data_IF_575092242092
#
_entry.id   IF_575092242092
#
_cell.length_a   1.000
_cell.length_b   1.000
_cell.length_c   1.000
_cell.angle_alpha   90.00
_cell.angle_beta   90.00
_cell.angle_gamma   90.00
#
_symmetry.space_group_name_H-M   'P 1'
#
loop_
_entity.id
_entity.type
_entity.pdbx_description
1 polymer ?
#
# COMPACT_ATOMS: atom_id res chain seq x y z
N UNK A 1 3.78 71.42 13.36
CA UNK A 1 2.79 70.28 13.66
C UNK A 1 2.53 69.01 12.70
N UNK A 2 2.72 68.07 13.11
CA UNK A 2 1.97 66.70 12.56
C UNK A 2 1.45 66.38 11.64
N UNK A 3 1.57 65.43 10.64
CA UNK A 3 2.79 64.07 10.29
C UNK A 3 2.51 63.96 9.00
N UNK A 4 3.52 63.39 7.99
CA UNK A 4 3.32 63.14 6.87
C UNK A 4 3.33 61.37 7.04
N UNK A 5 2.36 60.76 6.75
CA UNK A 5 2.09 59.55 6.58
C UNK A 5 3.20 58.88 5.21
N UNK A 6 4.12 58.47 6.16
CA UNK A 6 5.09 57.26 5.86
C UNK A 6 4.58 55.90 4.86
N UNK A 7 4.92 55.67 4.02
CA UNK A 7 4.62 54.21 3.22
C UNK A 7 5.14 52.94 3.53
N UNK A 8 4.30 52.61 4.02
CA UNK A 8 3.98 50.72 3.81
C UNK A 8 3.49 50.04 3.20
N UNK A 9 4.50 49.44 2.24
CA UNK A 9 3.98 48.70 0.97
C UNK A 9 5.67 47.74 0.68
N UNK A 10 5.46 47.21 1.80
CA UNK A 10 6.59 46.03 1.33
C UNK A 10 6.15 44.46 1.91
N UNK A 11 6.76 43.66 0.98
CA UNK A 11 6.65 42.42 1.64
C UNK A 11 5.03 41.39 1.53
N UNK A 12 4.44 40.97 0.57
CA UNK A 12 3.39 40.00 0.44
C UNK A 12 4.23 38.85 -0.54
N UNK A 13 5.19 37.94 0.02
CA UNK A 13 6.01 37.29 -0.74
C UNK A 13 6.88 36.39 -0.47
N UNK A 14 5.65 35.18 0.26
CA UNK A 14 5.67 33.77 1.00
C UNK A 14 4.88 32.63 1.31
N UNK A 15 3.82 32.81 0.23
CA UNK A 15 3.38 31.53 0.13
C UNK A 15 3.07 30.95 -1.05
N UNK A 16 3.74 29.93 -1.63
CA UNK A 16 3.55 29.17 -2.76
C UNK A 16 5.17 28.05 -2.69
N UNK A 17 5.29 27.78 -1.49
CA UNK A 17 6.36 26.23 -2.19
C UNK A 17 4.86 25.06 -2.06
N UNK A 18 4.93 25.14 -3.26
CA UNK A 18 4.05 23.78 -3.20
C UNK A 18 4.58 22.67 -2.66
N UNK A 19 4.15 22.53 -1.73
CA UNK A 19 4.63 21.41 0.00
C UNK A 19 4.03 20.13 -0.98
N UNK A 20 5.44 19.34 -1.25
CA UNK A 20 4.96 18.10 -2.12
C UNK A 20 4.10 17.29 -1.03
N UNK A 21 2.75 16.87 -1.63
CA UNK A 21 1.74 16.10 -1.38
C UNK A 21 2.35 14.79 -0.36
N UNK A 22 2.74 14.74 0.69
CA UNK A 22 3.55 13.76 1.00
C UNK A 22 2.31 12.31 1.08
N UNK A 23 2.72 11.37 0.21
CA UNK A 23 1.83 10.54 -0.67
C UNK A 23 2.76 10.07 -2.11
N UNK A 24 2.44 11.38 -2.85
CA UNK A 24 3.29 11.40 -3.81
C UNK A 24 4.42 11.15 -4.22
N UNK A 25 5.17 11.46 -3.18
CA UNK A 25 6.83 11.36 -3.61
C UNK A 25 7.48 9.53 -3.80
N UNK A 26 6.55 9.32 -2.70
CA UNK A 26 6.97 7.39 -2.49
C UNK A 26 6.12 7.12 -3.49
N UNK A 27 5.16 7.25 -3.48
CA UNK A 27 4.46 6.02 -4.81
C UNK A 27 5.36 6.32 -6.13
N UNK A 28 5.88 7.65 -6.55
CA UNK A 28 6.82 7.43 -7.84
C UNK A 28 7.80 7.15 -7.65
N UNK A 29 8.63 7.25 -5.97
CA UNK A 29 9.79 6.85 -5.89
C UNK A 29 9.61 4.65 -6.26
N UNK A 30 8.70 4.46 -5.59
CA UNK A 30 8.05 2.93 -5.42
C UNK A 30 7.39 2.71 -7.58
N UNK A 31 6.91 3.31 -8.04
CA UNK A 31 6.67 3.53 -9.70
C UNK A 31 8.28 3.35 -10.25
N UNK A 32 9.47 3.93 -9.81
CA UNK A 32 10.38 3.81 -10.55
C UNK A 32 11.71 2.12 -9.71
N UNK A 33 11.01 2.06 -8.78
CA UNK A 33 11.94 0.64 -7.93
C UNK A 33 10.93 -0.42 -8.46
N UNK A 34 9.62 -0.26 -8.66
CA UNK A 34 8.68 -1.69 -8.49
C UNK A 34 9.49 -2.21 -9.80
N UNK A 35 9.05 -3.11 -9.80
CA UNK A 35 9.15 -4.53 -11.12
C UNK A 35 8.41 -4.33 -12.65
N UNK A 36 8.11 -4.78 -13.12
CA UNK A 36 7.21 -4.21 -14.49
C UNK A 36 6.25 -5.11 -14.35
N UNK A 37 6.40 -6.39 -13.86
CA UNK A 37 5.84 -7.59 -13.72
C UNK A 37 4.54 -7.53 -12.64
N UNK A 38 4.63 -6.36 -11.14
CA UNK A 38 4.07 -5.61 -10.28
C UNK A 38 2.40 -6.05 -10.92
N UNK A 39 2.03 -6.56 -10.88
CA UNK A 39 0.14 -6.99 -10.44
C UNK A 39 -0.74 -5.66 -9.75
N UNK A 40 -0.24 -5.41 -8.60
CA UNK A 40 -0.45 -5.04 -7.57
C UNK A 40 0.00 -3.79 -6.72
N UNK A 41 -0.47 -2.35 -6.60
CA UNK A 41 0.06 -1.86 -5.92
C UNK A 41 -0.66 -1.23 -5.43
N UNK A 42 -0.49 -0.79 -3.96
CA UNK A 42 -0.86 -0.58 -2.68
C UNK A 42 -0.30 0.39 -2.08
N UNK A 43 -0.71 2.24 -1.55
CA UNK A 43 -0.33 2.67 -0.83
C UNK A 43 -0.99 2.94 0.62
N UNK A 44 -0.59 3.37 1.71
CA UNK A 44 -0.68 3.56 2.79
C UNK A 44 0.05 4.59 3.37
N UNK A 45 -0.89 5.13 4.31
CA UNK A 45 -0.24 6.40 5.63
C UNK A 45 -0.59 5.69 6.57
N UNK A 46 0.28 5.07 7.00
CA UNK A 46 0.31 4.70 8.67
C UNK A 46 0.43 5.79 9.52
N UNK A 47 1.15 6.59 9.28
CA UNK A 47 0.76 7.76 9.50
C UNK A 47 -0.05 8.59 10.07
N UNK A 48 -1.10 8.85 9.22
CA UNK A 48 -2.25 9.46 8.92
C UNK A 48 -3.76 8.77 9.55
N UNK A 49 -3.00 7.09 9.61
CA UNK A 49 -4.26 6.28 10.13
C UNK A 49 -4.34 6.19 11.31
N UNK A 50 -2.77 6.06 11.82
CA UNK A 50 -2.84 6.49 13.25
C UNK A 50 -3.33 7.54 14.46
N UNK A 51 -3.86 8.74 13.63
CA UNK A 51 -4.39 9.95 14.41
C UNK A 51 -5.95 9.23 14.08
N UNK A 52 -6.66 8.42 13.83
CA UNK A 52 -7.97 8.41 13.93
C UNK A 52 -8.50 7.81 15.58
N UNK A 53 -9.19 7.93 16.18
CA UNK A 53 -10.10 7.96 17.44
C UNK A 53 -9.86 6.11 17.76
N UNK A 54 -9.85 5.63 16.75
CA UNK A 54 -10.48 3.96 16.27
C UNK A 54 -9.28 3.01 15.97
N UNK A 55 -8.54 3.79 15.44
CA UNK A 55 -6.92 3.04 14.49
C UNK A 55 -6.96 1.79 15.45
N UNK A 56 -6.28 1.33 16.74
CA UNK A 56 -6.58 0.07 17.24
C UNK A 56 -6.98 -0.80 16.77
N UNK A 57 -8.61 -0.59 17.03
CA UNK A 57 -9.78 -1.50 16.46
C UNK A 57 -9.70 -1.59 14.58
N UNK A 58 -9.14 -0.18 14.33
CA UNK A 58 -9.37 -0.68 12.57
C UNK A 58 -8.29 -1.61 12.74
N UNK A 59 -6.85 -1.79 12.92
CA UNK A 59 -5.71 -2.20 12.92
C UNK A 59 -6.27 -3.65 13.05
N UNK A 60 -6.34 -4.50 13.91
CA UNK A 60 -7.22 -5.71 14.43
C UNK A 60 -7.75 -5.85 13.22
N UNK A 61 -9.09 -5.48 13.04
CA UNK A 61 -9.73 -5.97 11.86
C UNK A 61 -9.53 -6.42 10.89
N UNK A 62 -8.89 -5.28 10.26
CA UNK A 62 -8.02 -5.37 8.60
C UNK A 62 -6.74 -5.04 8.30
N UNK A 63 -5.94 -5.75 9.68
CA UNK A 63 -4.47 -6.09 9.44
C UNK A 63 -4.63 -7.52 9.14
N UNK A 64 -4.28 -7.91 7.76
CA UNK A 64 -4.50 -8.94 7.05
C UNK A 64 -3.11 -9.62 7.39
N UNK A 65 -3.11 -11.26 7.53
CA UNK A 65 -2.24 -11.80 8.06
C UNK A 65 -0.89 -11.45 7.66
N UNK A 66 -0.66 -10.97 6.62
CA UNK A 66 0.47 -10.65 5.72
C UNK A 66 1.51 -9.42 6.04
N UNK A 67 0.51 -8.30 6.60
CA UNK A 67 0.87 -7.46 6.93
C UNK A 67 1.28 -7.67 8.58
N UNK A 68 0.21 -8.54 8.94
CA UNK A 68 1.19 -8.91 10.61
C UNK A 68 2.49 -9.23 10.38
N UNK A 69 2.49 -10.38 9.50
CA UNK A 69 3.79 -10.92 9.71
C UNK A 69 5.17 -10.60 9.75
N UNK A 70 4.35 -9.04 8.31
CA UNK A 70 6.06 -8.46 7.77
C UNK A 70 6.20 -7.54 8.83
N UNK A 71 5.24 -6.56 9.78
CA UNK A 71 5.26 -6.31 10.89
C UNK A 71 6.06 -6.83 12.28
N UNK A 72 5.38 -8.32 12.51
CA UNK A 72 6.12 -9.14 13.20
C UNK A 72 7.60 -8.92 13.01
N UNK A 73 7.98 -9.30 12.24
CA UNK A 73 9.47 -9.42 11.13
C UNK A 73 10.13 -8.06 11.65
N UNK A 74 9.97 -7.24 10.98
CA UNK A 74 10.71 -6.02 11.11
C UNK A 74 10.74 -5.17 12.54
N UNK A 75 9.69 -5.45 13.43
CA UNK A 75 9.54 -5.21 14.80
C UNK A 75 11.22 -6.37 15.52
N UNK A 76 11.66 -7.32 15.04
CA UNK A 76 12.39 -8.09 15.42
C UNK A 76 13.85 -7.33 14.93
N UNK A 77 14.13 -6.36 14.03
CA UNK A 77 15.21 -5.65 13.17
C UNK A 77 15.15 -4.36 14.02
N UNK A 78 14.43 -4.26 15.00
CA UNK A 78 14.11 -2.71 15.92
C UNK A 78 12.69 -2.12 14.87
N UNK A 79 12.47 -1.92 14.11
CA UNK A 79 11.78 -1.28 13.46
C UNK A 79 10.80 -1.61 13.76
N UNK A 80 9.92 -0.32 14.25
CA UNK A 80 8.54 -0.22 15.13
C UNK A 80 7.23 0.22 13.87
N UNK A 81 6.09 -0.15 13.67
CA UNK A 81 5.21 0.58 13.17
C UNK A 81 4.88 1.85 13.25
N UNK A 82 5.15 2.67 14.26
CA UNK A 82 5.18 3.69 14.60
C UNK A 82 6.72 4.55 13.83
N UNK A 83 7.15 3.76 13.33
CA UNK A 83 8.79 4.41 12.41
C UNK A 83 8.09 4.76 11.21
N UNK A 84 7.23 3.78 10.61
CA UNK A 84 6.80 3.86 9.40
C UNK A 84 5.53 5.11 8.89
N UNK A 85 5.96 5.78 8.25
CA UNK A 85 5.40 7.80 8.23
C UNK A 85 4.05 7.04 6.98
N UNK A 86 4.67 6.19 5.84
CA UNK A 86 4.45 5.98 4.51
C UNK A 86 4.92 4.49 4.17
N UNK A 87 3.41 3.91 3.46
CA UNK A 87 3.86 2.63 3.16
C UNK A 87 3.45 2.60 1.61
N UNK A 88 4.31 1.92 0.96
CA UNK A 88 3.87 1.48 -0.49
C UNK A 88 4.20 -0.41 -0.72
N UNK A 89 3.43 -1.04 -1.01
CA UNK A 89 3.00 -2.29 -1.35
C UNK A 89 3.01 -2.63 -2.76
N UNK A 90 3.79 -4.01 -3.20
CA UNK A 90 3.89 -4.56 -4.35
C UNK A 90 3.88 -5.85 -4.32
N UNK A 91 2.51 -6.17 -5.33
CA UNK A 91 2.55 -7.90 -5.31
C UNK A 91 2.55 -8.62 -6.73
N UNK A 92 3.83 -9.14 -7.00
CA UNK A 92 3.87 -9.98 -8.02
C UNK A 92 2.84 -11.28 -8.09
N UNK A 93 2.61 -11.91 -9.78
CA UNK A 93 1.94 -12.76 -9.72
C UNK A 93 2.91 -13.90 -9.82
N UNK A 94 2.68 -14.78 -8.69
CA UNK A 94 3.45 -16.23 -8.54
C UNK A 94 2.42 -17.52 -8.57
N UNK A 95 3.41 -18.43 -8.74
CA UNK A 95 2.79 -19.99 -9.11
C UNK A 95 1.83 -20.68 -7.82
N UNK A 96 2.43 -19.53 -6.38
CA UNK A 96 1.77 -19.78 -5.24
C UNK A 96 0.57 -19.25 -4.33
N UNK A 97 1.26 -17.80 -4.84
CA UNK A 97 0.03 -16.88 -4.32
C UNK A 97 0.53 -15.42 -4.92
N UNK A 98 0.33 -14.54 -4.01
CA UNK A 98 1.25 -12.86 -4.52
C UNK A 98 2.33 -13.14 -3.19
N UNK A 99 3.72 -12.73 -3.99
CA UNK A 99 4.81 -12.70 -2.99
C UNK A 99 4.41 -10.77 -2.85
N UNK A 100 4.59 -10.78 -1.35
CA UNK A 100 4.58 -9.19 -1.28
C UNK A 100 6.15 -8.65 -0.79
N UNK A 101 5.93 -7.43 -1.60
CA UNK A 101 7.63 -6.54 -1.31
C UNK A 101 6.94 -5.17 -1.00
N UNK A 102 7.74 -4.04 -0.55
CA UNK A 102 7.65 -2.85 -0.52
C UNK A 102 8.94 -1.66 -0.51
N UNK A 103 8.29 -0.57 -0.38
CA UNK A 103 8.58 0.87 -0.29
C UNK A 103 8.62 0.97 1.10
N UNK A 104 8.97 1.56 1.89
CA UNK A 104 8.55 2.71 3.16
C UNK A 104 9.21 3.98 3.54
N UNK A 105 8.63 5.21 3.92
CA UNK A 105 9.27 6.03 4.54
C UNK A 105 9.05 6.35 5.90
N UNK A 106 9.59 6.92 6.51
CA UNK A 106 9.92 7.47 7.87
C UNK A 106 10.95 7.38 8.54
N UNK A 107 11.11 6.86 9.66
CA UNK A 107 12.46 6.89 10.29
C UNK A 107 13.19 5.29 10.70
N UNK A 108 14.01 5.59 9.69
CA UNK A 108 14.74 4.18 9.33
C UNK A 108 16.68 4.46 9.53
N UNK A 109 16.94 3.85 10.88
CA UNK A 109 18.33 4.32 11.10
C UNK A 109 18.78 2.82 10.68
N UNK A 110 19.59 3.22 9.94
CA UNK A 110 20.42 1.79 9.27
C UNK A 110 21.66 0.56 10.25
N UNK A 111 22.37 1.91 11.20
CA UNK A 111 22.90 1.27 12.57
C UNK A 111 21.97 0.51 13.44
N UNK A 112 20.59 1.20 13.75
CA UNK A 112 19.90 0.85 15.00
C UNK A 112 19.46 -0.63 14.14
N UNK A 113 19.15 -0.86 12.42
CA UNK A 113 18.76 -2.06 12.43
C UNK A 113 19.87 -3.30 12.13
N UNK A 114 20.88 -2.60 12.19
CA UNK A 114 22.19 -3.75 12.11
C UNK A 114 22.55 -3.96 13.19
N UNK A 115 22.70 -3.03 14.18
CA UNK A 115 22.46 -3.73 16.12
C UNK A 115 21.59 -4.78 16.26
N UNK A 116 20.53 -4.29 15.88
CA UNK A 116 19.25 -5.41 16.34
C UNK A 116 19.18 -6.23 15.78
N UNK A 117 19.60 -6.17 14.28
CA UNK A 117 20.00 -7.69 13.40
C UNK A 117 20.87 -8.82 14.44
N UNK A 118 22.00 -7.95 14.66
CA UNK A 118 23.15 -8.91 15.42
C UNK A 118 23.05 -9.08 16.55
N UNK A 119 22.00 -8.52 17.37
CA UNK A 119 21.62 -8.88 18.84
C UNK A 119 20.81 -10.25 18.68
N UNK A 120 19.87 -10.51 17.30
CA UNK A 120 19.24 -11.37 16.96
C UNK A 120 20.26 -12.82 16.28
N UNK A 121 21.63 -12.55 15.70
CA UNK A 121 22.06 -13.48 15.75
C UNK A 121 22.51 -13.54 13.89
N UNK A 122 21.32 -12.32 13.45
CA UNK A 122 21.43 -12.54 11.83
C UNK A 122 23.14 -11.45 11.45
N UNK A 123 23.16 -12.46 10.28
CA UNK A 123 24.21 -12.14 9.61
C UNK A 123 23.91 -11.05 8.52
N UNK A 124 24.44 -10.25 8.04
CA UNK A 124 24.13 -8.88 6.74
C UNK A 124 24.25 -10.26 5.60
N UNK A 125 23.43 -9.41 4.66
CA UNK A 125 23.23 -10.38 3.03
C UNK A 125 23.36 -9.35 2.03
N UNK A 126 24.69 -9.46 1.34
CA UNK A 126 24.64 -8.66 0.42
C UNK A 126 23.72 -8.54 -0.71
N UNK A 127 23.28 -7.37 -0.89
CA UNK A 127 22.10 -7.11 -2.46
C UNK A 127 22.32 -6.08 -2.52
N UNK A 128 22.92 -6.08 -4.35
CA UNK A 128 23.38 -4.67 -5.27
C UNK A 128 23.63 -3.88 -4.21
N UNK A 129 24.74 -4.03 -3.88
CA UNK A 129 25.27 -3.19 -3.05
C UNK A 129 25.09 -2.26 -1.67
N UNK A 130 23.92 -2.98 -1.11
CA UNK A 130 23.31 -2.92 0.31
C UNK A 130 23.43 -4.00 1.13
N UNK A 131 23.02 -3.54 2.24
CA UNK A 131 23.16 -4.59 3.37
C UNK A 131 21.60 -5.09 3.70
N UNK A 132 21.19 -6.53 3.59
CA UNK A 132 19.92 -6.94 4.13
C UNK A 132 19.70 -7.73 5.00
N UNK A 133 19.18 -7.62 5.76
CA UNK A 133 18.86 -8.79 6.85
C UNK A 133 17.44 -9.71 7.15
N UNK A 134 17.09 -10.89 7.03
CA UNK A 134 16.31 -11.24 6.52
C UNK A 134 16.17 -12.26 7.60
N UNK A 135 14.74 -12.37 8.15
CA UNK A 135 14.10 -12.66 9.19
C UNK A 135 13.29 -13.99 8.88
N UNK A 136 13.21 -15.22 9.16
CA UNK A 136 12.97 -16.50 8.86
C UNK A 136 14.11 -17.22 7.94
N UNK A 137 13.59 -17.86 7.34
CA UNK A 137 13.99 -19.31 6.33
C UNK A 137 13.80 -19.53 4.86
N UNK A 138 14.64 -19.17 3.86
CA UNK A 138 14.66 -19.71 2.69
C UNK A 138 13.68 -18.64 2.18
N UNK A 139 12.57 -18.61 0.97
CA UNK A 139 12.30 -18.00 0.19
C UNK A 139 11.00 -17.50 0.98
N UNK A 140 10.58 -17.96 2.30
CA UNK A 140 9.59 -17.35 2.80
C UNK A 140 10.26 -16.48 3.94
N UNK A 141 11.52 -16.22 4.15
CA UNK A 141 12.37 -14.93 4.55
C UNK A 141 12.16 -13.44 4.40
N UNK A 142 11.62 -13.01 5.54
CA UNK A 142 11.04 -11.11 5.11
C UNK A 142 12.89 -10.79 4.94
N UNK A 143 13.06 -9.92 4.15
CA UNK A 143 14.44 -9.36 4.38
C UNK A 143 13.95 -8.09 4.04
N UNK A 144 15.08 -7.00 4.87
CA UNK A 144 14.69 -5.46 4.54
C UNK A 144 16.44 -5.37 4.38
N UNK A 145 16.38 -4.00 3.66
CA UNK A 145 17.13 -2.98 3.51
C UNK A 145 16.97 -1.44 3.93
N UNK A 146 18.26 -0.84 4.61
CA UNK A 146 17.49 1.01 5.06
C UNK A 146 18.13 1.30 3.54
N UNK A 147 17.81 2.20 2.88
CA UNK A 147 18.09 3.31 1.75
C UNK A 147 17.91 4.30 2.18
N UNK A 148 19.23 5.45 2.46
CA UNK A 148 19.49 6.41 2.52
C UNK A 148 19.46 6.62 4.35
N UNK A 149 18.61 7.73 3.85
CA UNK A 149 18.36 8.16 5.77
C UNK A 149 17.21 7.67 6.18
N UNK A 150 15.79 7.53 5.26
CA UNK A 150 14.43 7.57 5.75
C UNK A 150 13.57 6.68 4.88
N UNK A 151 14.20 5.95 4.19
CA UNK A 151 13.95 4.74 3.76
C UNK A 151 13.84 3.28 3.51
N UNK A 152 13.05 2.57 4.01
CA UNK A 152 13.21 1.25 4.09
C UNK A 152 12.30 0.24 3.18
N UNK A 153 13.38 -0.70 2.17
CA UNK A 153 12.72 -1.53 1.14
C UNK A 153 12.37 -2.90 1.95
N UNK A 154 11.80 -3.68 1.14
CA UNK A 154 11.31 -4.87 2.10
C UNK A 154 10.86 -5.79 1.09
N UNK A 155 10.72 -7.31 1.64
CA UNK A 155 10.34 -8.10 0.37
C UNK A 155 11.42 -9.90 0.77
N UNK A 156 11.02 -10.71 0.38
CA UNK A 156 12.13 -12.20 -0.11
C UNK A 156 13.58 -11.23 -0.53
N UNK A 157 14.63 -12.16 -0.22
CA UNK A 157 16.04 -11.83 -0.52
C UNK A 157 16.26 -11.50 -2.35
N UNK A 158 15.42 -12.28 -2.80
CA UNK A 158 15.36 -12.37 -4.60
C UNK A 158 14.94 -11.16 -4.98
N UNK A 159 13.11 -10.63 -4.19
CA UNK A 159 12.46 -9.46 -4.57
C UNK A 159 13.35 -8.33 -4.26
N UNK A 160 14.58 -8.23 -2.91
CA UNK A 160 14.70 -7.17 -2.78
C UNK A 160 16.08 -7.03 -3.52
N UNK A 161 16.89 -7.94 -3.90
CA UNK A 161 17.89 -7.88 -5.56
C UNK A 161 16.76 -7.26 -6.64
N UNK A 162 16.03 -7.36 -7.04
CA UNK A 162 15.13 -7.21 -8.37
C UNK A 162 14.91 -5.68 -8.08
N UNK A 163 14.79 -5.20 -6.16
CA UNK A 163 14.09 -3.89 -6.49
C UNK A 163 14.78 -3.23 -6.69
N UNK A 164 16.47 -3.34 -6.34
CA UNK A 164 17.42 -2.56 -6.04
C UNK A 164 18.18 -2.63 -7.46
N UNK A 165 18.58 -3.72 -8.47
CA UNK A 165 18.32 -3.87 -9.57
C UNK A 165 17.75 -2.57 -10.73
N UNK A 166 16.20 -3.04 -10.43
CA UNK A 166 15.10 -2.03 -10.55
C UNK A 166 15.95 -0.52 -10.48
N UNK A 167 16.50 -0.18 -9.72
CA UNK A 167 16.06 0.73 -9.26
C UNK A 167 17.60 1.35 -9.65
N UNK A 168 18.33 0.85 -9.88
CA UNK A 168 19.70 1.03 -11.26
C UNK A 168 19.45 1.17 -12.26
N UNK A 169 18.33 1.22 -12.54
CA UNK A 169 18.07 1.03 -14.21
C UNK A 169 18.61 -0.49 -15.12
N UNK A 170 18.78 -1.23 -14.27
CA UNK A 170 19.21 -2.59 -14.90
C UNK A 170 17.99 -3.52 -15.11
N UNK A 171 16.73 -3.36 -14.95
CA UNK A 171 15.64 -3.68 -15.37
C UNK A 171 14.59 -2.39 -15.62
N UNK A 172 13.56 -3.51 -16.06
CA UNK A 172 12.36 -2.65 -16.27
C UNK A 172 11.38 -2.49 -15.53
N UNK A 173 10.54 -1.03 -14.94
CA UNK A 173 10.42 -0.74 -13.36
C UNK A 173 8.28 -0.46 -13.89
N UNK A 174 8.04 -0.52 -12.93
CA UNK A 174 6.55 -0.48 -13.02
C UNK A 174 6.19 0.98 -13.93
N UNK A 175 6.86 1.63 -13.62
CA UNK A 175 6.86 3.48 -14.46
C UNK A 175 6.64 2.85 -16.00
N UNK A 176 7.16 2.08 -16.92
CA UNK A 176 6.83 2.12 -18.08
C UNK A 176 5.53 1.06 -18.16
N UNK A 177 4.97 0.95 -17.43
CA UNK A 177 3.27 -0.19 -17.50
C UNK A 177 2.43 1.05 -17.57
N UNK A 178 2.15 1.48 -18.78
CA UNK A 178 1.23 2.51 -19.05
C UNK A 178 0.13 2.23 -18.58
N UNK A 179 -0.82 0.96 -18.11
CA UNK A 179 -2.05 1.16 -17.79
C UNK A 179 -2.16 0.99 -16.00
N UNK A 180 -0.71 0.44 -15.67
CA UNK A 180 -1.06 0.52 -13.79
C UNK A 180 -0.39 2.25 -13.70
N UNK A 181 0.82 2.73 -14.51
CA UNK A 181 0.90 4.42 -14.17
C UNK A 181 -0.15 5.27 -14.45
N UNK A 182 -0.98 5.05 -15.51
CA UNK A 182 -2.73 5.43 -15.59
C UNK A 182 -3.27 5.53 -14.37
N UNK A 183 -3.47 4.43 -13.96
CA UNK A 183 -4.52 4.24 -12.83
C UNK A 183 -3.52 4.63 -11.44
N UNK A 184 -2.57 4.97 -11.24
CA UNK A 184 -1.74 5.42 -10.59
C UNK A 184 -2.09 7.02 -10.20
N UNK A 185 -2.02 7.61 -11.15
CA UNK A 185 -1.93 8.96 -11.43
C UNK A 185 -3.16 9.25 -11.61
N UNK A 186 -4.57 8.52 -11.82
CA UNK A 186 -6.06 8.85 -11.39
C UNK A 186 -6.25 8.20 -9.81
N UNK A 187 -5.23 8.08 -9.00
CA UNK A 187 -5.48 7.30 -7.71
C UNK A 187 -5.82 8.23 -6.61
N UNK A 188 -6.96 8.97 -6.03
CA UNK A 188 -7.26 9.62 -4.88
C UNK A 188 -5.96 9.76 -3.76
N UNK A 189 -5.64 10.48 -4.05
CA UNK A 189 -3.86 10.86 -3.14
C UNK A 189 -3.91 11.26 -1.89
N UNK A 190 -5.25 11.62 -2.04
CA UNK A 190 -5.46 12.23 -0.41
C UNK A 190 -6.46 10.95 0.97
N UNK A 191 -6.85 10.00 -0.03
CA UNK A 191 -6.95 8.76 0.69
C UNK A 191 -5.78 8.24 1.46
N UNK A 192 -6.13 7.96 2.95
CA UNK A 192 -4.96 7.19 3.67
C UNK A 192 -4.21 5.65 3.39
N UNK A 193 -5.18 5.11 2.36
CA UNK A 193 -5.48 4.04 1.50
C UNK A 193 -5.71 4.17 0.31
N UNK A 194 -5.09 3.53 -0.66
CA UNK A 194 -5.96 3.66 -1.99
C UNK A 194 -4.70 2.34 -2.86
N UNK A 195 -5.36 1.61 -3.81
CA UNK A 195 -4.94 0.76 -4.34
C UNK A 195 -5.01 0.75 -6.35
N UNK A 196 -4.01 -0.24 -6.52
CA UNK A 196 -4.23 -0.32 -7.87
C UNK A 196 -4.37 -1.94 -8.02
N UNK A 197 -5.29 -2.36 -9.44
CA UNK A 197 -4.55 -3.74 -9.60
C UNK A 197 -5.39 -4.32 -10.97
N UNK A 198 -4.40 -5.24 -11.49
CA UNK A 198 -4.85 -5.42 -13.00
C UNK A 198 -5.18 -6.64 -13.44
N UNK A 199 -5.48 -7.15 -14.14
CA UNK A 199 -5.59 -8.82 -14.23
C UNK A 199 -5.98 -9.68 -12.93
N UNK A 200 -5.76 -11.09 -12.99
CA UNK A 200 -5.87 -11.87 -12.19
C UNK A 200 -6.05 -11.51 -10.37
N UNK A 201 -5.02 -10.49 -10.20
CA UNK A 201 -4.72 -9.72 -8.72
C UNK A 201 -6.22 -9.13 -8.26
N UNK A 202 -7.23 -8.68 -9.14
CA UNK A 202 -8.22 -8.23 -8.98
C UNK A 202 -9.12 -9.05 -8.13
N UNK A 203 -9.01 -10.59 -8.45
CA UNK A 203 -9.93 -11.39 -7.80
C UNK A 203 -8.94 -11.70 -6.60
N UNK A 204 -8.22 -11.66 -6.34
CA UNK A 204 -7.17 -12.16 -5.32
C UNK A 204 -7.21 -11.28 -4.19
N UNK A 205 -7.45 -10.16 -4.81
CA UNK A 205 -7.85 -8.58 -4.13
C UNK A 205 -9.10 -8.85 -2.99
N UNK A 206 -10.41 -9.12 -3.89
CA UNK A 206 -11.44 -9.50 -3.62
C UNK A 206 -12.04 -10.63 -2.53
N UNK A 207 -11.08 -11.81 -2.99
CA UNK A 207 -10.94 -12.70 -1.78
C UNK A 207 -10.38 -12.32 -0.14
N UNK A 208 -9.12 -11.78 -0.74
CA UNK A 208 -8.62 -11.10 0.92
C UNK A 208 -9.03 -10.37 1.49
N UNK A 209 -10.28 -9.38 0.71
CA UNK A 209 -10.56 -8.53 1.39
C UNK A 209 -12.02 -8.42 1.67
N UNK A 210 -13.00 -9.53 0.80
CA UNK A 210 -14.54 -9.29 1.18
C UNK A 210 -15.01 -10.24 2.62
N UNK A 211 -15.61 -9.26 3.53
CA UNK A 211 -16.25 -9.62 4.69
C UNK A 211 -16.70 -11.45 4.40
N UNK A 212 -16.47 -12.27 4.86
CA UNK A 212 -17.36 -13.55 5.06
C UNK A 212 -17.45 -14.58 3.81
N UNK A 213 -16.37 -14.32 3.34
CA UNK A 213 -15.95 -14.75 2.25
C UNK A 213 -16.15 -16.00 2.49
N UNK A 214 -15.53 -16.69 3.10
CA UNK A 214 -15.69 -17.96 3.90
C UNK A 214 -17.23 -18.72 3.58
N UNK A 215 -18.40 -17.81 3.63
CA UNK A 215 -19.54 -18.10 3.46
C UNK A 215 -19.96 -17.85 2.22
N UNK A 216 -19.62 -17.24 1.28
CA UNK A 216 -19.73 -17.09 -0.51
C UNK A 216 -18.44 -17.80 -1.11
N UNK A 217 -19.02 -19.06 -1.43
CA UNK A 217 -19.03 -19.96 -2.73
C UNK A 217 -18.97 -19.43 -3.69
N UNK A 218 -18.55 -18.19 -4.26
CA UNK A 218 -17.93 -17.45 -5.48
C UNK A 218 -16.93 -17.49 -6.21
N UNK A 219 -16.87 -18.21 -7.84
CA UNK A 219 -15.95 -18.03 -8.76
C UNK A 219 -15.52 -16.53 -8.67
N UNK A 220 -14.48 -16.32 -8.26
CA UNK A 220 -13.94 -14.86 -8.00
C UNK A 220 -13.37 -14.58 -9.77
N UNK A 221 -12.35 -15.28 -9.83
CA UNK A 221 -12.02 -15.91 -11.16
C UNK A 221 -12.95 -15.16 -12.68
N UNK A 222 -13.82 -16.05 -12.56
CA UNK A 222 -14.74 -16.04 -13.55
C UNK A 222 -16.04 -14.74 -13.25
N UNK A 223 -16.25 -13.94 -12.08
CA UNK A 223 -16.54 -12.84 -11.81
C UNK A 223 -15.98 -12.02 -12.22
N UNK A 224 -14.66 -12.01 -12.39
CA UNK A 224 -13.46 -10.60 -13.02
C UNK A 224 -12.89 -10.89 -13.89
N UNK A 225 -13.26 -12.15 -14.70
CA UNK A 225 -12.19 -12.09 -15.48
C UNK A 225 -12.87 -11.22 -16.93
N UNK A 226 -13.45 -10.52 -16.98
CA UNK A 226 -14.15 -9.16 -17.32
C UNK A 226 -13.91 -7.65 -16.89
N UNK A 227 -12.65 -7.58 -15.92
CA UNK A 227 -12.23 -6.51 -15.41
C UNK A 227 -10.95 -6.10 -15.63
N UNK A 228 -10.47 -5.39 -16.36
CA UNK A 228 -9.36 -5.02 -16.77
C UNK A 228 -8.02 -4.13 -15.46
N UNK A 229 -9.21 -3.32 -14.76
CA UNK A 229 -8.42 -2.90 -13.82
C UNK A 229 -9.38 -2.27 -12.96
N UNK A 230 -8.90 -2.09 -11.46
CA UNK A 230 -9.54 -1.94 -10.21
C UNK A 230 -8.82 -0.87 -9.97
N UNK A 231 -8.89 0.39 -9.44
CA UNK A 231 -8.83 1.11 -8.72
C UNK A 231 -9.58 1.12 -7.32
N UNK A 232 -8.66 1.47 -6.11
CA UNK A 232 -9.87 1.96 -5.08
C UNK A 232 -8.94 2.51 -4.35
N UNK A 233 -10.04 2.82 -2.84
CA UNK A 233 -9.29 3.83 -2.13
C UNK A 233 -10.53 3.50 -0.64
N UNK A 234 -10.25 4.07 0.42
CA UNK A 234 -10.37 4.03 2.13
C UNK A 234 -10.59 5.14 2.59
N UNK A 235 -11.21 5.78 2.71
CA UNK A 235 -11.63 6.92 3.67
C UNK A 235 -12.08 5.99 5.12
N UNK A 236 -11.50 6.49 5.97
CA UNK A 236 -11.93 6.41 7.50
C UNK A 236 -12.19 7.63 8.14
N UNK A 237 -13.46 7.96 8.75
CA UNK A 237 -14.07 8.23 9.48
C UNK A 237 -14.68 8.32 10.38
N UNK A 238 -15.76 8.57 10.42
CA UNK A 238 -17.04 8.11 11.53
C UNK A 238 -16.90 6.74 11.22
N UNK A 239 -17.33 6.18 9.76
CA UNK A 239 -17.14 5.23 8.76
C UNK A 239 -15.87 4.60 8.06
N UNK A 240 -16.23 3.30 7.64
CA UNK A 240 -14.91 3.10 6.56
C UNK A 240 -15.81 2.85 5.29
N UNK A 241 -15.49 4.08 4.36
CA UNK A 241 -15.98 3.96 2.96
C UNK A 241 -14.95 3.37 2.13
N UNK A 242 -15.27 2.31 1.29
CA UNK A 242 -14.62 2.07 0.70
C UNK A 242 -15.30 2.14 -0.70
N UNK A 243 -14.28 3.19 -1.71
CA UNK A 243 -14.66 3.37 -2.97
C UNK A 243 -13.94 2.67 -4.13
N UNK A 244 -14.49 2.36 -4.99
CA UNK A 244 -14.10 1.43 -5.84
C UNK A 244 -13.96 1.96 -7.68
N UNK A 245 -13.57 1.81 -8.32
CA UNK A 245 -13.38 1.89 -9.48
C UNK A 245 -13.03 1.09 -10.57
N UNK A 246 -13.71 0.35 -11.32
CA UNK A 246 -13.41 -0.95 -11.84
C UNK A 246 -13.44 -0.28 -13.43
N UNK A 247 -12.47 -0.63 -14.55
CA UNK A 247 -12.87 -0.60 -15.69
C UNK A 247 -13.27 -2.10 -16.38
N UNK A 248 -14.02 -2.22 -17.29
CA UNK A 248 -14.91 -3.74 -17.38
C UNK A 248 -14.47 -3.50 -18.95
N UNK A 249 -14.13 -5.00 -20.16
CA UNK A 249 -13.95 -5.14 -21.28
C UNK A 249 -15.12 -4.10 -22.01
N UNK A 250 -16.32 -4.23 -21.34
CA UNK A 250 -17.35 -3.95 -22.44
C UNK A 250 -18.77 -3.24 -21.25
N UNK A 251 -19.40 -2.39 -21.72
CA UNK A 251 -20.54 -1.81 -20.63
C UNK A 251 -21.51 -2.61 -20.29
N UNK A 252 -21.88 -3.99 -21.05
CA UNK A 252 -22.95 -5.26 -20.76
C UNK A 252 -21.49 -5.94 -19.36
N UNK A 253 -20.35 -6.40 -19.22
CA UNK A 253 -19.67 -6.50 -18.55
C UNK A 253 -19.94 -5.84 -16.99
N UNK A 254 -19.23 -4.23 -17.32
CA UNK A 254 -19.75 -3.59 -16.16
C UNK A 254 -20.85 -3.62 -15.64
N UNK A 255 -22.06 -3.35 -16.41
CA UNK A 255 -23.85 -3.88 -15.70
C UNK A 255 -23.96 -4.86 -15.19
N UNK A 256 -23.24 -6.24 -15.36
CA UNK A 256 -23.62 -7.14 -14.64
C UNK A 256 -22.66 -7.33 -13.65
N UNK A 257 -21.22 -6.79 -13.55
CA UNK A 257 -21.17 -6.89 -12.24
C UNK A 257 -21.48 -6.09 -11.48
N UNK A 258 -22.10 -4.57 -11.47
CA UNK A 258 -22.60 -3.63 -10.69
C UNK A 258 -23.66 -4.58 -10.00
N UNK A 259 -24.55 -5.05 -11.09
CA UNK A 259 -25.64 -5.60 -10.38
C UNK A 259 -25.41 -6.60 -9.38
N UNK A 260 -24.70 -7.59 -9.45
CA UNK A 260 -23.73 -8.36 -8.42
C UNK A 260 -22.88 -7.97 -7.38
N UNK A 261 -22.34 -6.92 -7.26
CA UNK A 261 -22.23 -6.00 -6.03
C UNK A 261 -22.88 -5.25 -5.89
N UNK A 262 -23.90 -4.96 -5.89
CA UNK A 262 -25.45 -4.39 -5.68
C UNK A 262 -26.06 -5.88 -4.83
N UNK A 263 -26.19 -6.68 -5.04
CA UNK A 263 -26.33 -7.85 -4.46
C UNK A 263 -25.83 -8.44 -3.41
N UNK A 264 -24.50 -8.51 -3.51
CA UNK A 264 -23.64 -8.58 -2.49
C UNK A 264 -23.61 -7.87 -0.94
N UNK A 265 -23.90 -6.47 -1.72
CA UNK A 265 -24.11 -5.32 -0.65
C UNK A 265 -25.19 -5.55 0.24
N UNK A 266 -26.61 -5.97 -0.48
CA UNK A 266 -27.84 -6.30 0.06
C UNK A 266 -27.69 -7.51 0.91
N UNK A 267 -27.12 -8.12 0.79
CA UNK A 267 -27.00 -9.75 1.66
C UNK A 267 -26.23 -9.20 2.82
N UNK A 268 -24.90 -8.43 2.73
CA UNK A 268 -24.01 -8.01 3.85
C UNK A 268 -25.11 -6.99 4.72
N UNK A 269 -26.05 -5.96 3.90
CA UNK A 269 -26.72 -5.42 5.49
C UNK A 269 -27.96 -5.99 5.75
N UNK A 270 -28.36 -7.07 5.09
CA UNK A 270 -29.11 -7.69 6.03
C UNK A 270 -29.06 -8.74 7.25
N UNK A 271 -27.66 -9.78 6.84
CA UNK A 271 -27.16 -10.06 7.88
C UNK A 271 -26.71 -9.18 8.79
N UNK A 272 -26.25 -8.15 8.65
CA UNK A 272 -25.75 -6.86 9.55
C UNK A 272 -27.01 -6.87 10.28
N UNK A 273 -28.00 -6.26 9.91
CA UNK A 273 -29.65 -6.22 10.72
C UNK A 273 -29.87 -7.49 11.59
N UNK A 274 -30.03 -8.61 10.95
CA UNK A 274 -30.09 -9.54 11.82
C UNK A 274 -29.32 -9.83 13.11
N UNK A 275 -28.08 -9.54 12.63
CA UNK A 275 -27.16 -9.49 13.70
C UNK A 275 -27.21 -8.34 14.87
N UNK A 276 -27.50 -7.41 14.29
CA UNK A 276 -27.72 -6.00 15.45
C UNK A 276 -29.47 -5.69 15.22
N UNK A 277 -29.85 -5.96 15.72
CA UNK A 277 -31.30 -5.25 15.44
C UNK A 277 -31.99 -4.78 16.51
N UNK A 278 -31.17 -4.18 17.50
CA UNK A 278 -31.48 -3.02 18.05
C UNK A 278 -30.50 -1.47 17.69
N UNK A 279 -30.17 -1.91 16.59
CA UNK A 279 -29.55 -0.58 16.32
C UNK A 279 -29.81 -0.27 14.70
N UNK A 280 -31.38 0.25 14.62
CA UNK A 280 -31.67 1.36 13.53
C UNK A 280 -31.72 2.42 13.57
#
# INVERSE_FOLDING_TARGET
>A
MKRTHRALWLALALLGLPGAVAGQGLVREALEIFPAQTVRLEYSSPAKLRTLPNYTTLRERFGGPRLNSLKDSLSQLGVQESDVDELVMGWEADKSGLDLFGLAAGRFDAKAVSDSAAAHGLAPAPVSGKQAYCLGRGESAVCMAVLGESRGVFGSLSQLATLLETGEKKALSLNSVEGVSRLVNEAPTRAPIWGVAVGPAISDWFKGWMPGQENIQMDWGAVFQKVDSLLYSVDVSDKINLNMKMNCTSPEAASSLRQLLEGLRLIQQLAWQNQNPSRR
#
